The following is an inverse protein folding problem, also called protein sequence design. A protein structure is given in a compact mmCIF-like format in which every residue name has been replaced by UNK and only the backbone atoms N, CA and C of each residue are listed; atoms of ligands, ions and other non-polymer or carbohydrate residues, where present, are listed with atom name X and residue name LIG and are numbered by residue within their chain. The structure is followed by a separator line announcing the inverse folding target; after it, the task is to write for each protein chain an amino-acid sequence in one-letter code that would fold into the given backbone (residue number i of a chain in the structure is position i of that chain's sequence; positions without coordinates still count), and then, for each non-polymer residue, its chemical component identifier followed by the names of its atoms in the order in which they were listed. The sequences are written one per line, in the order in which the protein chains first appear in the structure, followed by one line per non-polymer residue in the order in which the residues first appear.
data_IF_644785442235
#
_entry.id   IF_644785442235
#
_cell.length_a   1.000
_cell.length_b   1.000
_cell.length_c   1.000
_cell.angle_alpha   90.00
_cell.angle_beta   90.00
_cell.angle_gamma   90.00
#
_symmetry.space_group_name_H-M   'P 1'
#
loop_
_entity.id
_entity.type
_entity.pdbx_description
1 polymer ?
#
# COMPACT_ATOMS: atom_id res chain seq x y z
N UNK A 1 50.20 74.86 5.73
CA UNK A 1 51.49 74.22 5.70
C UNK A 1 51.12 73.19 6.27
N UNK A 2 51.93 71.93 5.78
CA UNK A 2 51.41 71.09 5.11
C UNK A 2 51.22 69.66 5.82
N UNK A 3 50.91 68.96 5.30
CA UNK A 3 51.41 67.95 5.13
C UNK A 3 50.36 66.75 4.31
N UNK A 4 50.41 66.65 3.42
CA UNK A 4 50.40 65.44 2.65
C UNK A 4 50.79 63.93 2.66
N UNK A 5 50.39 63.11 3.29
CA UNK A 5 50.60 61.77 3.47
C UNK A 5 49.41 60.73 3.26
N UNK A 6 49.79 60.00 2.23
CA UNK A 6 49.57 58.57 1.82
C UNK A 6 48.52 58.00 2.48
N UNK A 7 47.53 57.44 1.38
CA UNK A 7 46.62 56.88 1.54
C UNK A 7 47.24 55.52 1.02
N UNK A 8 47.76 54.92 1.82
CA UNK A 8 48.15 53.04 1.52
C UNK A 8 46.63 52.19 1.53
N UNK A 9 46.71 51.63 0.07
CA UNK A 9 45.11 51.00 0.45
C UNK A 9 45.63 49.74 0.12
N UNK A 10 45.59 48.77 1.41
CA UNK A 10 45.40 47.60 1.77
C UNK A 10 43.54 47.15 1.47
N UNK A 11 44.11 46.58 0.26
CA UNK A 11 42.97 45.73 -0.43
C UNK A 11 42.49 44.23 0.27
N UNK A 12 41.90 44.14 1.26
CA UNK A 12 42.07 42.82 1.83
C UNK A 12 40.59 42.42 1.24
N UNK A 13 41.06 41.31 0.03
CA UNK A 13 40.45 40.22 -0.68
C UNK A 13 39.85 39.37 0.37
N UNK A 14 38.68 39.77 0.87
CA UNK A 14 37.67 38.85 1.66
C UNK A 14 37.30 37.73 0.88
N UNK A 15 37.92 36.41 0.30
CA UNK A 15 36.97 35.58 -0.44
C UNK A 15 36.05 35.13 0.42
N UNK A 16 34.88 35.15 0.65
CA UNK A 16 33.69 35.08 0.52
C UNK A 16 33.49 33.44 0.14
N UNK A 17 34.14 32.84 0.77
CA UNK A 17 34.01 30.78 0.10
C UNK A 17 32.28 30.57 0.87
N UNK A 18 31.32 31.19 -0.64
CA UNK A 18 30.06 31.12 -0.27
C UNK A 18 29.89 29.29 -0.55
N UNK A 19 30.00 28.41 0.73
CA UNK A 19 29.41 27.09 0.38
C UNK A 19 27.83 26.94 -0.26
N UNK A 20 28.14 27.10 -1.28
CA UNK A 20 26.72 26.33 -1.65
C UNK A 20 26.41 25.08 -1.26
N UNK A 21 26.08 25.16 0.12
CA UNK A 21 25.42 23.86 0.23
C UNK A 21 24.37 23.33 -0.58
N UNK A 22 24.90 22.85 -1.46
CA UNK A 22 24.34 22.05 -2.66
C UNK A 22 23.10 20.97 -1.78
N UNK A 23 22.86 20.70 -0.99
CA UNK A 23 21.53 19.87 -0.23
C UNK A 23 20.90 19.33 -1.03
N UNK A 24 21.01 18.27 -1.65
CA UNK A 24 20.32 17.55 -2.97
C UNK A 24 18.79 18.18 -2.65
N UNK A 25 18.29 18.97 -3.37
CA UNK A 25 16.68 18.79 -3.09
C UNK A 25 16.15 17.62 -3.83
N UNK A 26 15.84 16.44 -3.01
CA UNK A 26 15.44 15.29 -2.51
C UNK A 26 14.13 15.19 -3.55
N UNK A 27 13.60 15.46 -5.02
CA UNK A 27 12.81 15.79 -5.45
C UNK A 27 11.87 14.79 -4.79
N UNK A 28 10.40 15.48 -4.07
CA UNK A 28 9.79 14.83 -3.37
C UNK A 28 8.78 13.79 -4.22
N UNK A 29 8.49 12.60 -3.95
CA UNK A 29 8.01 11.75 -4.76
C UNK A 29 6.32 12.11 -4.68
N UNK A 30 6.36 11.91 -6.24
CA UNK A 30 4.83 12.27 -6.41
C UNK A 30 3.84 10.96 -6.93
N UNK A 31 2.86 11.44 -7.48
CA UNK A 31 1.90 10.11 -7.78
C UNK A 31 2.34 9.37 -8.79
N UNK A 32 3.03 9.74 -10.15
CA UNK A 32 4.09 9.17 -10.97
C UNK A 32 5.36 8.30 -10.18
N UNK A 33 5.41 8.35 -9.26
CA UNK A 33 6.84 7.61 -8.16
C UNK A 33 6.13 6.48 -7.61
N UNK A 34 5.00 6.61 -7.46
CA UNK A 34 4.22 5.78 -6.88
C UNK A 34 3.66 4.89 -7.51
N UNK A 35 3.41 5.16 -8.46
CA UNK A 35 2.34 4.32 -9.35
C UNK A 35 3.80 3.68 -10.29
N UNK A 36 5.53 4.18 -10.45
CA UNK A 36 6.35 3.32 -11.17
C UNK A 36 6.65 2.19 -9.69
N UNK A 37 7.07 2.29 -8.71
CA UNK A 37 6.99 1.68 -7.75
C UNK A 37 6.29 0.61 -7.38
N UNK A 38 4.63 0.74 -7.76
CA UNK A 38 3.68 -0.64 -7.63
C UNK A 38 3.99 -1.38 -8.68
N UNK A 39 4.43 -0.27 -9.82
CA UNK A 39 4.29 -1.37 -11.49
C UNK A 39 5.44 -2.20 -11.41
N UNK A 40 6.88 -1.42 -10.50
CA UNK A 40 7.90 -2.63 -10.53
C UNK A 40 7.84 -4.05 -10.16
N UNK A 41 6.49 -4.07 -8.66
CA UNK A 41 6.49 -5.34 -8.30
C UNK A 41 5.88 -6.07 -8.90
N UNK A 42 6.10 -7.35 -9.08
CA UNK A 42 5.24 -8.18 -9.79
C UNK A 42 4.86 -9.52 -9.12
N UNK A 43 6.37 -9.52 -7.93
CA UNK A 43 5.41 -10.51 -6.73
C UNK A 43 6.12 -10.15 -5.32
N UNK A 44 5.35 -9.96 -4.28
CA UNK A 44 5.48 -9.30 -3.23
C UNK A 44 5.07 -10.55 -2.44
N UNK A 45 6.12 -10.41 -1.12
CA UNK A 45 5.81 -11.04 0.41
C UNK A 45 6.17 -10.61 1.32
N UNK A 46 4.98 -10.75 1.94
CA UNK A 46 5.30 -9.65 3.43
C UNK A 46 4.37 -10.43 4.99
N UNK A 47 4.66 -10.35 5.79
CA UNK A 47 4.16 -9.98 6.99
C UNK A 47 3.25 -9.16 7.20
N UNK A 48 2.20 -9.31 7.61
CA UNK A 48 0.78 -8.76 8.11
C UNK A 48 0.44 -8.66 9.64
N UNK A 49 0.05 -7.36 9.79
CA UNK A 49 -0.64 -7.06 11.24
C UNK A 49 -1.95 -6.12 10.91
N UNK A 50 -3.36 -6.81 10.77
CA UNK A 50 -4.15 -6.25 10.51
C UNK A 50 -5.04 -5.99 11.78
N UNK A 51 -5.89 -3.89 11.84
CA UNK A 51 -6.36 -3.70 13.00
C UNK A 51 -8.06 -4.12 12.63
N UNK A 52 -8.81 -4.87 13.01
CA UNK A 52 -10.03 -4.31 12.62
C UNK A 52 -11.13 -3.40 13.20
N UNK A 53 -12.22 -3.20 12.95
CA UNK A 53 -12.95 -2.15 13.64
C UNK A 53 -13.32 -2.49 14.67
N UNK A 54 -14.00 -3.80 15.25
CA UNK A 54 -14.08 -4.45 16.14
C UNK A 54 -12.86 -3.91 17.46
N UNK A 55 -11.37 -3.76 17.18
CA UNK A 55 -10.62 -4.09 18.01
C UNK A 55 -10.18 -5.38 18.30
N UNK A 56 -10.08 -5.79 17.34
CA UNK A 56 -9.44 -7.24 17.16
C UNK A 56 -7.94 -7.04 16.09
N UNK A 57 -7.27 -7.21 16.46
CA UNK A 57 -6.20 -8.13 16.02
C UNK A 57 -5.93 -8.76 15.30
N UNK A 58 -5.45 -9.36 13.95
CA UNK A 58 -4.91 -10.58 13.28
C UNK A 58 -3.89 -10.38 12.37
N UNK A 59 -2.84 -11.43 12.42
CA UNK A 59 -1.67 -11.29 11.56
C UNK A 59 -1.74 -12.59 10.65
N UNK A 60 -0.40 -12.23 10.23
CA UNK A 60 0.16 -13.60 8.67
C UNK A 60 0.84 -13.05 7.78
N UNK A 61 0.66 -13.56 6.49
CA UNK A 61 1.60 -13.36 5.27
C UNK A 61 0.63 -13.15 4.26
N UNK A 62 1.11 -12.22 3.61
CA UNK A 62 0.74 -11.88 2.66
C UNK A 62 1.31 -12.35 1.53
N UNK A 63 0.92 -13.19 0.25
CA UNK A 63 1.51 -13.17 -0.97
C UNK A 63 0.55 -12.34 -2.12
N UNK A 64 1.58 -11.79 -3.04
CA UNK A 64 1.18 -11.08 -4.45
C UNK A 64 1.63 -11.30 -5.51
N UNK A 65 1.23 -11.36 -6.30
CA UNK A 65 1.50 -11.48 -7.91
C UNK A 65 0.81 -11.40 -8.59
N UNK A 66 0.97 -10.21 -9.51
CA UNK A 66 0.25 -9.44 -10.61
C UNK A 66 0.36 -10.32 -12.12
N UNK A 67 -0.86 -9.76 -12.78
CA UNK A 67 -1.88 -9.23 -12.25
C UNK A 67 -2.49 -10.16 -11.63
N UNK A 68 -3.56 -9.67 -10.88
CA UNK A 68 -4.94 -10.32 -10.19
C UNK A 68 -4.54 -11.33 -8.82
N UNK A 69 -3.60 -11.50 -8.35
CA UNK A 69 -3.45 -12.60 -8.01
C UNK A 69 -2.88 -12.17 -6.05
N UNK A 70 -3.51 -12.62 -5.18
CA UNK A 70 -3.32 -12.53 -3.59
C UNK A 70 -3.57 -13.38 -3.21
N UNK A 71 -3.17 -13.39 -1.51
CA UNK A 71 -3.25 -14.49 -0.72
C UNK A 71 -3.45 -13.95 0.64
N UNK A 72 -4.11 -13.80 1.67
CA UNK A 72 -4.10 -13.62 2.68
C UNK A 72 -3.65 -15.05 3.76
N UNK A 73 -3.05 -15.60 3.77
CA UNK A 73 -2.88 -16.35 5.07
C UNK A 73 -2.82 -16.48 6.43
N UNK A 74 -3.95 -16.24 7.28
CA UNK A 74 -3.58 -15.73 8.78
C UNK A 74 -2.98 -17.03 9.52
N UNK A 75 -2.49 -16.28 10.52
CA UNK A 75 -1.78 -17.10 11.43
C UNK A 75 -3.17 -17.65 12.40
N UNK A 76 -2.88 -18.82 13.18
CA UNK A 76 -3.64 -19.39 14.44
C UNK A 76 -3.98 -18.32 15.70
N UNK A 77 -4.95 -18.63 16.16
CA UNK A 77 -6.12 -19.29 15.58
C UNK A 77 -6.93 -18.88 14.94
N UNK A 78 -6.84 -17.54 13.85
CA UNK A 78 -7.67 -16.92 13.00
C UNK A 78 -7.73 -18.21 11.95
N UNK A 79 -8.59 -18.43 11.18
CA UNK A 79 -9.08 -19.78 10.00
C UNK A 79 -9.73 -19.14 8.61
N UNK A 80 -9.61 -17.53 8.90
CA UNK A 80 -10.20 -16.57 7.67
C UNK A 80 -9.11 -17.05 6.40
N UNK A 81 -9.78 -17.26 5.57
CA UNK A 81 -9.45 -17.46 3.95
C UNK A 81 -9.36 -16.34 3.07
N UNK A 82 -8.88 -15.65 2.23
CA UNK A 82 -8.78 -14.50 1.34
C UNK A 82 -7.60 -15.00 0.52
N UNK A 83 -8.27 -15.40 -0.78
CA UNK A 83 -7.70 -15.19 -2.01
C UNK A 83 -8.17 -14.93 -2.96
N UNK A 84 -7.18 -14.24 -3.89
CA UNK A 84 -7.77 -13.94 -5.49
C UNK A 84 -7.03 -14.66 -6.09
N UNK A 85 -7.24 -14.72 -7.30
CA UNK A 85 -7.46 -15.91 -8.38
C UNK A 85 -6.67 -15.32 -9.40
N UNK A 86 -7.31 -14.25 -9.73
CA UNK A 86 -6.91 -13.33 -11.19
C UNK A 86 -8.20 -12.65 -11.62
N UNK A 87 -9.25 -13.21 -11.62
CA UNK A 87 -10.46 -12.74 -11.39
C UNK A 87 -11.52 -12.75 -10.40
N UNK A 88 -11.31 -12.97 -9.03
CA UNK A 88 -12.22 -12.59 -8.26
C UNK A 88 -11.61 -12.99 -6.70
N UNK A 89 -11.92 -12.37 -5.91
CA UNK A 89 -11.81 -13.03 -4.76
C UNK A 89 -12.51 -13.60 -3.86
N UNK A 90 -12.20 -14.64 -3.40
CA UNK A 90 -13.08 -15.49 -3.19
C UNK A 90 -12.33 -15.28 -1.04
N UNK A 91 -13.93 -15.08 0.08
CA UNK A 91 -13.34 -14.88 1.83
C UNK A 91 -14.04 -16.33 1.88
N UNK A 92 -13.70 -16.92 2.49
CA UNK A 92 -14.08 -17.98 4.02
C UNK A 92 -13.69 -18.10 5.31
N UNK A 93 -14.38 -17.44 6.10
CA UNK A 93 -14.56 -17.47 7.22
C UNK A 93 -15.15 -18.61 8.12
N UNK A 94 -14.53 -19.88 8.60
CA UNK A 94 -15.31 -20.97 9.52
C UNK A 94 -16.01 -20.97 10.16
N UNK A 95 -15.32 -20.33 11.27
CA UNK A 95 -15.91 -20.06 12.29
C UNK A 95 -17.39 -19.40 12.68
N UNK A 96 -17.33 -18.70 11.57
CA UNK A 96 -18.59 -17.28 11.31
C UNK A 96 -19.74 -18.03 10.27
N UNK A 97 -19.09 -19.06 9.25
CA UNK A 97 -19.44 -19.85 8.57
C UNK A 97 -19.97 -18.51 7.02
N UNK A 98 -19.24 -17.97 7.54
CA UNK A 98 -19.61 -16.69 6.54
C UNK A 98 -18.39 -16.81 5.01
N UNK A 99 -19.17 -16.65 4.39
CA UNK A 99 -18.21 -16.77 2.26
C UNK A 99 -19.05 -15.81 1.70
N UNK A 100 -18.00 -15.34 1.11
CA UNK A 100 -18.27 -14.09 -0.07
C UNK A 100 -17.17 -14.43 -1.09
N UNK A 101 -18.42 -14.24 -2.17
CA UNK A 101 -16.86 -14.29 -3.89
C UNK A 101 -17.55 -12.88 -4.48
N UNK A 102 -16.46 -11.89 -4.84
CA UNK A 102 -16.29 -11.06 -5.67
C UNK A 102 -15.81 -10.85 -7.33
N UNK A 103 -15.91 -10.31 -7.79
CA UNK A 103 -15.46 -9.77 -9.11
C UNK A 103 -13.78 -8.93 -8.38
N UNK A 104 -12.53 -9.35 -8.74
CA UNK A 104 -11.71 -8.48 -7.96
C UNK A 104 -11.40 -6.97 -7.79
N UNK A 105 -11.78 -6.79 -9.11
CA UNK A 105 -12.09 -4.89 -9.56
C UNK A 105 -13.47 -4.14 -8.28
N UNK A 106 -14.11 -4.94 -7.76
CA UNK A 106 -15.22 -4.50 -6.91
C UNK A 106 -14.59 -4.54 -5.03
N UNK A 107 -13.17 -4.81 -4.73
CA UNK A 107 -13.07 -5.12 -3.53
C UNK A 107 -11.32 -3.82 -3.48
N UNK A 108 -11.51 -3.12 -2.21
CA UNK A 108 -10.93 -2.64 -2.11
C UNK A 108 -9.08 -2.50 -2.38
N UNK A 109 -8.62 -3.63 -1.58
CA UNK A 109 -7.53 -4.53 -1.83
C UNK A 109 -7.12 -4.70 -3.52
N UNK A 110 -8.15 -4.24 -4.66
CA UNK A 110 -7.82 -4.69 -6.28
C UNK A 110 -6.54 -3.61 -6.29
N UNK A 111 -6.69 -2.26 -5.66
CA UNK A 111 -5.04 -1.41 -6.00
C UNK A 111 -4.15 -2.46 -5.98
N UNK A 112 -3.47 -3.15 -5.12
CA UNK A 112 -2.40 -3.67 -4.79
C UNK A 112 -2.36 -4.74 -5.79
N UNK A 113 -3.07 -5.70 -6.69
CA UNK A 113 -3.04 -6.65 -7.56
C UNK A 113 -3.20 -5.89 -8.98
N UNK A 114 -4.04 -5.00 -9.58
CA UNK A 114 -3.91 -3.85 -10.45
C UNK A 114 -3.05 -3.53 -11.30
N UNK A 115 -2.98 -4.31 -12.83
CA UNK A 115 -1.65 -3.93 -13.83
C UNK A 115 -2.10 -3.44 -14.77
N UNK A 116 -2.08 -2.20 -15.23
CA UNK A 116 -0.67 -1.67 -14.38
C UNK A 116 -1.62 -0.56 -13.58
N UNK A 117 -0.84 -0.34 -12.27
CA UNK A 117 -1.77 0.64 -11.37
C UNK A 117 -1.49 2.22 -12.17
N UNK A 118 -2.68 2.57 -12.67
CA UNK A 118 -2.83 3.81 -12.55
C UNK A 118 -3.80 4.67 -11.47
N UNK A 119 -3.42 5.83 -10.67
CA UNK A 119 -3.62 6.59 -9.63
C UNK A 119 -4.49 7.74 -10.50
N UNK A 120 -4.89 7.56 -11.80
CA UNK A 120 -5.97 8.32 -12.36
C UNK A 120 -6.72 7.29 -13.40
N UNK A 121 -7.96 8.02 -13.57
CA UNK A 121 -9.53 7.14 -14.07
C UNK A 121 -10.13 6.77 -13.45
N UNK A 122 -10.39 5.08 -13.18
CA UNK A 122 -11.24 4.74 -12.34
C UNK A 122 -10.56 4.88 -10.70
N UNK A 123 -9.44 5.33 -10.58
CA UNK A 123 -8.60 5.56 -9.14
C UNK A 123 -8.37 6.76 -8.98
N UNK A 124 -8.48 7.75 -8.39
CA UNK A 124 -8.12 8.91 -8.17
C UNK A 124 -7.28 9.32 -6.63
N UNK A 125 -6.03 10.40 -6.68
CA UNK A 125 -5.80 10.69 -5.31
C UNK A 125 -6.01 11.96 -5.04
N UNK A 126 -7.18 11.65 -3.84
CA UNK A 126 -7.56 12.69 -2.89
C UNK A 126 -6.75 13.90 -2.38
N UNK A 127 -5.65 12.87 -1.73
CA UNK A 127 -4.71 13.87 -0.75
C UNK A 127 -3.09 13.21 -0.57
N UNK A 128 -2.14 13.74 -0.60
CA UNK A 128 -1.24 13.31 0.01
C UNK A 128 -0.27 13.77 0.82
N UNK A 129 -0.11 13.08 1.85
CA UNK A 129 0.67 13.71 3.17
C UNK A 129 1.56 12.87 3.45
N UNK A 130 3.10 13.98 3.79
CA UNK A 130 3.81 13.48 4.54
C UNK A 130 4.20 13.38 5.75
N UNK A 131 4.93 12.76 6.83
CA UNK A 131 4.45 12.77 8.31
C UNK A 131 6.06 11.75 8.61
N UNK A 132 7.29 11.75 8.80
CA UNK A 132 7.74 11.58 9.84
C UNK A 132 8.56 10.12 9.08
N UNK A 133 8.70 10.89 7.54
CA UNK A 133 9.58 10.35 6.65
C UNK A 133 8.45 8.96 6.23
N UNK A 134 6.83 9.06 6.16
CA UNK A 134 6.19 8.39 5.44
C UNK A 134 5.27 9.01 4.45
N UNK A 135 5.10 8.69 3.28
CA UNK A 135 4.02 9.28 2.52
C UNK A 135 2.27 8.52 2.38
N UNK A 136 1.86 9.38 2.83
CA UNK A 136 0.38 8.80 2.90
C UNK A 136 -0.42 9.04 1.64
N UNK A 137 -0.84 8.52 0.91
CA UNK A 137 -1.86 8.86 -0.11
C UNK A 137 -3.29 8.17 -0.04
N UNK A 138 -3.88 8.94 -0.21
CA UNK A 138 -5.52 8.71 0.31
C UNK A 138 -6.26 8.52 -1.17
N UNK A 139 -6.50 7.38 -2.04
CA UNK A 139 -7.33 6.85 -2.93
C UNK A 139 -8.80 6.70 -2.66
N UNK A 140 -9.42 7.06 -3.55
CA UNK A 140 -11.00 6.81 -3.44
C UNK A 140 -11.57 6.47 -5.29
N UNK A 141 -12.54 5.53 -5.39
CA UNK A 141 -12.82 5.24 -6.82
C UNK A 141 -13.47 6.49 -7.32
N UNK A 142 -12.93 7.19 -8.20
CA UNK A 142 -13.02 8.45 -8.93
C UNK A 142 -15.01 8.58 -9.38
N UNK A 143 -15.51 7.17 -9.54
CA UNK A 143 -16.97 7.54 -10.10
C UNK A 143 -18.10 7.31 -8.84
N UNK A 144 -17.37 6.65 -7.64
CA UNK A 144 -17.84 6.31 -5.88
C UNK A 144 -17.12 6.68 -5.18
N UNK A 145 -16.39 8.03 -4.93
CA UNK A 145 -15.91 8.34 -3.87
C UNK A 145 -16.11 8.03 -2.41
N UNK A 146 -17.78 8.67 -2.67
CA UNK A 146 -18.23 8.35 -1.14
C UNK A 146 -18.44 6.84 -0.43
N UNK A 147 -18.06 6.16 -1.40
CA UNK A 147 -18.26 4.36 -1.22
C UNK A 147 -16.94 4.05 -0.06
N UNK A 148 -16.16 4.76 -0.45
CA UNK A 148 -14.82 4.76 1.00
C UNK A 148 -13.35 4.75 0.17
N UNK A 149 -12.44 4.88 1.19
CA UNK A 149 -11.33 5.42 0.41
C UNK A 149 -10.25 4.50 1.19
N UNK A 150 -9.07 4.31 0.50
CA UNK A 150 -7.80 3.96 0.76
C UNK A 150 -6.91 5.07 0.97
N UNK A 151 -6.17 4.60 2.37
CA UNK A 151 -5.17 5.07 2.65
C UNK A 151 -3.37 4.45 2.25
N UNK A 152 -2.75 4.55 1.20
CA UNK A 152 -1.57 3.63 1.03
C UNK A 152 -0.58 4.58 1.77
N UNK A 153 0.25 3.62 2.56
CA UNK A 153 1.69 4.67 3.17
C UNK A 153 2.32 3.45 2.57
N UNK A 154 3.71 4.89 2.10
CA UNK A 154 4.80 4.56 1.87
C UNK A 154 6.17 4.75 2.69
N UNK A 155 7.30 4.10 2.44
CA UNK A 155 8.42 4.80 3.11
C UNK A 155 8.67 5.92 2.05
N UNK A 156 9.56 6.81 1.66
CA UNK A 156 10.09 6.85 0.40
C UNK A 156 11.73 6.82 0.05
N UNK A 157 12.27 6.32 1.17
CA UNK A 157 13.68 6.42 0.70
C UNK A 157 14.43 5.04 1.81
N UNK A 158 14.49 3.93 1.14
CA UNK A 158 14.06 3.83 -0.59
C UNK A 158 12.58 3.57 -0.13
N UNK A 159 11.47 3.69 -1.03
CA UNK A 159 10.49 3.67 -1.65
C UNK A 159 10.31 2.24 -1.49
N UNK A 160 8.96 2.44 -0.06
CA UNK A 160 8.65 0.81 0.24
C UNK A 160 7.23 0.97 0.66
N UNK A 161 5.98 0.08 0.12
CA UNK A 161 4.63 -0.14 0.80
C UNK A 161 4.99 -0.56 2.35
N UNK A 162 4.32 -0.22 3.22
CA UNK A 162 4.54 0.34 4.49
C UNK A 162 3.16 -0.58 5.02
N UNK A 163 1.93 -0.32 4.08
CA UNK A 163 0.77 -1.17 4.63
C UNK A 163 -0.35 -0.21 4.18
N UNK A 164 -1.46 -0.03 4.48
CA UNK A 164 -2.43 0.63 4.33
C UNK A 164 -3.52 0.53 4.97
N UNK A 165 -5.07 1.38 5.17
CA UNK A 165 -6.05 1.50 5.70
C UNK A 165 -7.46 1.59 4.73
N UNK A 166 -8.44 0.91 4.89
CA UNK A 166 -9.45 0.84 4.13
C UNK A 166 -10.60 1.25 5.44
N UNK A 167 -11.18 2.39 4.49
CA UNK A 167 -12.38 3.37 5.26
C UNK A 167 -13.40 3.32 4.38
N UNK A 168 -14.62 2.43 5.09
CA UNK A 168 -15.90 2.51 4.13
C UNK A 168 -16.91 3.62 5.07
N UNK A 169 -17.87 3.75 3.87
CA UNK A 169 -18.61 4.55 4.33
C UNK A 169 -19.39 5.16 5.95
N UNK A 170 -19.58 4.17 6.61
CA UNK A 170 -20.02 4.05 7.65
C UNK A 170 -19.11 4.41 8.71
N UNK A 171 -17.51 4.88 8.66
CA UNK A 171 -16.11 5.24 9.56
C UNK A 171 -15.68 3.44 9.97
N UNK A 172 -15.69 2.76 9.48
CA UNK A 172 -15.20 1.51 9.91
C UNK A 172 -13.96 1.58 8.81
N UNK A 173 -12.96 1.43 9.77
CA UNK A 173 -11.53 1.05 9.99
C UNK A 173 -10.92 0.11 9.70
N UNK A 174 -10.32 -0.50 8.70
CA UNK A 174 -9.41 -2.12 8.88
C UNK A 174 -8.04 -1.18 8.84
N UNK A 175 -7.54 -1.07 9.42
CA UNK A 175 -5.89 -0.91 9.06
C UNK A 175 -4.75 -2.36 9.20
N UNK A 176 -3.82 -2.33 8.15
CA UNK A 176 -2.63 -3.14 7.56
C UNK A 176 -1.92 -2.44 7.74
N UNK A 177 -0.59 -3.16 8.56
CA UNK A 177 0.62 -2.91 8.49
C UNK A 177 1.48 -4.05 8.11
N UNK A 178 2.35 -3.56 6.97
CA UNK A 178 3.90 -4.60 6.43
C UNK A 178 4.96 -4.48 7.01
N UNK A 179 5.49 -5.39 7.43
CA UNK A 179 7.05 -6.24 7.82
C UNK A 179 7.67 -7.28 6.89
N UNK A 180 8.96 -7.11 7.12
CA UNK A 180 9.52 -8.29 6.57
C UNK A 180 9.17 -8.16 4.68
N UNK A 181 8.72 -7.02 4.32
CA UNK A 181 8.68 -7.29 2.80
C UNK A 181 9.68 -7.55 1.65
N UNK A 182 9.34 -8.47 1.16
CA UNK A 182 10.59 -8.93 0.08
C UNK A 182 9.27 -8.98 -1.50
N UNK A 183 10.39 -8.50 -2.43
CA UNK A 183 9.82 -8.63 -3.64
C UNK A 183 10.50 -9.51 -4.44
N UNK A 184 10.07 -9.96 -5.98
CA UNK A 184 11.12 -10.56 -6.83
C UNK A 184 11.27 -12.49 -6.93
N UNK A 185 10.37 -12.76 -5.69
CA UNK A 185 10.47 -14.36 -5.15
C UNK A 185 10.01 -14.89 -6.46
N UNK A 186 10.31 -16.17 -6.38
CA UNK A 186 9.18 -16.98 -7.30
C UNK A 186 7.78 -17.86 -6.57
N UNK A 187 6.74 -17.35 -6.89
CA UNK A 187 5.25 -17.97 -6.26
C UNK A 187 4.53 -18.87 -6.50
N UNK A 188 4.39 -19.94 -6.38
CA UNK A 188 3.75 -21.18 -6.82
C UNK A 188 2.47 -20.71 -7.64
N UNK A 189 1.62 -21.60 -8.27
CA UNK A 189 0.24 -20.56 -8.68
C UNK A 189 -0.72 -21.92 -7.89
N UNK A 190 -0.56 -22.68 -7.28
CA UNK A 190 -1.30 -23.74 -6.37
C UNK A 190 -1.27 -22.28 -5.02
N UNK A 191 -0.83 -21.58 -4.39
CA UNK A 191 -1.03 -20.57 -3.70
C UNK A 191 -1.97 -19.45 -3.73
N UNK A 192 -2.25 -19.11 -5.17
CA UNK A 192 -3.18 -18.44 -5.67
C UNK A 192 -4.77 -19.23 -5.96
N UNK A 193 -4.85 -20.30 -5.59
CA UNK A 193 -6.18 -21.07 -5.61
C UNK A 193 -6.79 -21.28 -4.13
N UNK A 194 -8.24 -21.46 -4.10
CA UNK A 194 -9.18 -21.52 -3.16
C UNK A 194 -8.84 -23.01 -2.88
N UNK A 195 -8.64 -22.59 -1.61
CA UNK A 195 -8.69 -24.55 -0.99
C UNK A 195 -9.67 -24.67 0.18
N UNK A 196 -10.63 -23.86 0.32
CA UNK A 196 -12.06 -24.53 1.32
C UNK A 196 -13.01 -24.81 0.50
N UNK A 197 -14.10 -25.19 0.96
CA UNK A 197 -15.25 -25.76 0.47
C UNK A 197 -16.07 -24.52 -0.38
N UNK A 198 -16.54 -24.90 -1.39
CA UNK A 198 -17.24 -24.16 -2.19
C UNK A 198 -18.37 -23.87 -1.39
N UNK A 199 -19.13 -22.76 -2.27
CA UNK A 199 -20.64 -22.10 -2.14
C UNK A 199 -21.43 -23.20 -1.72
N UNK A 200 -21.60 -24.33 -2.94
CA UNK A 200 -22.35 -24.97 -2.45
C UNK A 200 -22.64 -26.19 -1.67
N UNK A 201 -21.32 -26.28 -1.07
CA UNK A 201 -20.79 -27.42 -0.24
C UNK A 201 -21.41 -26.11 1.25
N UNK A 202 -21.13 -25.11 1.48
CA UNK A 202 -21.04 -24.10 2.18
C UNK A 202 -23.04 -24.02 2.89
N UNK A 203 -23.49 -23.77 1.88
CA UNK A 203 -25.03 -23.45 1.80
C UNK A 203 -26.00 -24.66 1.34
N UNK A 204 -25.68 -26.32 0.97
CA UNK A 204 -26.05 -27.04 0.91
C UNK A 204 -26.30 -28.17 2.07
N UNK A 205 -24.94 -27.76 2.77
CA UNK A 205 -25.11 -28.59 4.15
C UNK A 205 -25.94 -28.83 5.16
N UNK A 206 -27.65 -28.28 4.84
CA UNK A 206 -28.61 -28.14 5.39
C UNK A 206 -29.57 -29.29 5.13
N UNK A 207 -29.25 -29.66 4.12
CA UNK A 207 -30.16 -31.11 3.55
C UNK A 207 -29.72 -32.56 3.84
N UNK A 208 -29.61 -32.64 4.68
CA UNK A 208 -29.28 -34.21 5.36
C UNK A 208 -30.66 -34.73 6.26
N UNK A 209 -31.64 -35.00 5.93
CA UNK A 209 -32.60 -36.07 7.00
C UNK A 209 -32.22 -37.20 8.01
#
# INVERSE_FOLDING_TARGET
MPLMRTILAVAAAVLAFAFAAAGGAHAQAGVPEVEKYFNSIRTLQARFVQSNPNGSVVQGTLYLRRPGRMRFEYDAPSQLKIVADGSQVTMWDPPNRDFGQWPIGWTAASFLVKEPLQLSGDLTVESMQRQDGLLALTIVQTRKPQEGKIVVRLSENPMQLRGWSILDNRGNKVDVTLTDLKTGMQLADSLFKYDGPDAGQILGGGRRN
#
